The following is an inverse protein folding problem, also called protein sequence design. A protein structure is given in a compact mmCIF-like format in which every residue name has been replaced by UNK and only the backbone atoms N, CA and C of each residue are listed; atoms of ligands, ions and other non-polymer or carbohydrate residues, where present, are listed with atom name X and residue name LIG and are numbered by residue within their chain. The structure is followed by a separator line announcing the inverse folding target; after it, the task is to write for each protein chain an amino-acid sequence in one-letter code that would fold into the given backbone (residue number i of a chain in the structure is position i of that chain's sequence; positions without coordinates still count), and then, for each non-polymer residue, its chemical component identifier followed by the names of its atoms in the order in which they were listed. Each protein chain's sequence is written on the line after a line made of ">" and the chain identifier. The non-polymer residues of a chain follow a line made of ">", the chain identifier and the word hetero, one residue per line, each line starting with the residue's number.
data_IF_885756378679
#
_entry.id   IF_885756378679
#
_cell.length_a   1.000
_cell.length_b   1.000
_cell.length_c   1.000
_cell.angle_alpha   90.00
_cell.angle_beta   90.00
_cell.angle_gamma   90.00
#
_symmetry.space_group_name_H-M   'P 1'
#
loop_
_entity.id
_entity.type
_entity.pdbx_description
1 polymer ?
#
# COMPACT_ATOMS: atom_id res chain seq x y z
N UNK A 1 11.00 -8.14 -72.61
CA UNK A 1 9.74 -8.29 -72.86
C UNK A 1 8.91 -9.32 -72.01
N UNK A 2 8.21 -8.57 -70.98
CA UNK A 2 7.31 -9.36 -70.68
C UNK A 2 7.26 -10.78 -69.41
N UNK A 3 6.77 -10.52 -68.69
CA UNK A 3 5.95 -9.72 -67.61
C UNK A 3 5.67 -10.41 -66.17
N UNK A 4 5.63 -10.34 -65.09
CA UNK A 4 5.28 -10.11 -63.59
C UNK A 4 3.72 -11.35 -63.90
N UNK A 5 4.03 -12.02 -62.95
CA UNK A 5 2.24 -12.31 -61.88
C UNK A 5 2.69 -12.90 -60.64
N UNK A 6 2.34 -11.76 -60.16
CA UNK A 6 2.02 -12.19 -58.32
C UNK A 6 1.05 -13.22 -57.92
N UNK A 7 1.27 -13.85 -57.37
CA UNK A 7 0.60 -15.10 -56.72
C UNK A 7 0.50 -14.95 -55.18
N UNK A 8 -0.57 -13.95 -54.66
CA UNK A 8 -0.81 -13.65 -53.04
C UNK A 8 -1.44 -15.25 -52.78
N UNK A 9 -0.78 -15.82 -51.68
CA UNK A 9 -1.22 -17.34 -50.93
C UNK A 9 -1.91 -16.76 -49.62
N UNK A 10 -3.00 -16.37 -49.65
CA UNK A 10 -3.53 -16.46 -48.28
C UNK A 10 -4.31 -17.25 -47.54
N UNK A 11 -2.82 -17.34 -46.20
CA UNK A 11 -2.81 -18.78 -45.48
C UNK A 11 -4.10 -18.47 -44.55
N UNK A 12 -5.17 -19.65 -44.72
CA UNK A 12 -5.79 -19.03 -43.40
C UNK A 12 -5.47 -20.26 -42.38
N UNK A 13 -5.20 -19.56 -41.18
CA UNK A 13 -5.44 -20.60 -39.86
C UNK A 13 -6.27 -20.63 -39.28
N UNK A 14 -7.08 -21.47 -39.36
CA UNK A 14 -8.49 -22.08 -38.49
C UNK A 14 -7.39 -22.28 -37.12
N UNK A 15 -7.74 -21.85 -36.33
CA UNK A 15 -7.15 -22.28 -35.06
C UNK A 15 -8.50 -22.75 -34.49
N UNK A 16 -9.12 -24.43 -34.10
CA UNK A 16 -9.82 -24.77 -33.33
C UNK A 16 -9.50 -24.46 -32.04
N UNK A 17 -10.49 -23.62 -31.00
CA UNK A 17 -10.66 -23.79 -29.69
C UNK A 17 -11.11 -24.87 -29.08
N UNK A 18 -10.63 -25.52 -28.41
CA UNK A 18 -11.43 -26.44 -27.27
C UNK A 18 -11.14 -25.87 -26.46
N UNK A 19 -12.90 -25.37 -26.01
CA UNK A 19 -13.03 -25.39 -24.86
C UNK A 19 -13.34 -26.16 -23.86
N UNK A 20 -11.76 -26.59 -23.26
CA UNK A 20 -12.45 -27.07 -21.64
C UNK A 20 -12.84 -26.25 -20.75
N UNK A 21 -13.89 -26.25 -20.32
CA UNK A 21 -14.54 -25.62 -19.38
C UNK A 21 -14.02 -25.70 -18.27
N UNK A 22 -13.22 -24.73 -17.48
CA UNK A 22 -12.89 -25.40 -16.36
C UNK A 22 -14.31 -24.62 -15.11
N UNK A 23 -14.48 -25.13 -14.46
CA UNK A 23 -16.01 -24.84 -13.68
C UNK A 23 -14.77 -24.29 -12.39
N UNK A 24 -14.98 -23.16 -12.15
CA UNK A 24 -13.79 -22.55 -11.32
C UNK A 24 -13.90 -20.63 -11.20
N UNK A 25 -15.03 -20.41 -10.85
CA UNK A 25 -15.66 -19.11 -11.55
C UNK A 25 -14.36 -17.94 -10.55
N UNK A 26 -13.18 -17.67 -11.09
CA UNK A 26 -12.83 -16.68 -10.11
C UNK A 26 -13.64 -15.42 -10.29
N UNK A 27 -14.54 -15.22 -9.57
CA UNK A 27 -15.17 -13.85 -9.67
C UNK A 27 -14.08 -12.46 -10.31
N UNK A 28 -13.61 -12.52 -11.46
CA UNK A 28 -13.16 -11.35 -12.03
C UNK A 28 -13.65 -10.18 -11.63
N UNK A 29 -13.34 -9.25 -10.15
CA UNK A 29 -13.46 -7.83 -10.06
C UNK A 29 -13.63 -7.04 -10.93
N UNK A 30 -14.46 -6.54 -12.19
CA UNK A 30 -14.61 -5.25 -13.11
C UNK A 30 -13.83 -4.04 -12.22
N UNK A 31 -13.04 -3.43 -12.93
CA UNK A 31 -12.72 -2.15 -12.60
C UNK A 31 -13.40 -1.01 -12.40
N UNK A 32 -13.47 -0.48 -11.49
CA UNK A 32 -14.93 0.95 -11.59
C UNK A 32 -14.01 1.82 -12.45
N UNK A 33 -15.17 2.06 -13.06
CA UNK A 33 -14.84 2.85 -14.27
C UNK A 33 -14.99 4.21 -13.46
N UNK A 34 -14.10 4.99 -13.63
CA UNK A 34 -13.53 6.70 -13.34
C UNK A 34 -14.19 7.48 -14.60
N UNK A 35 -15.05 8.18 -14.01
CA UNK A 35 -15.87 9.05 -15.38
C UNK A 35 -14.69 9.96 -15.56
N UNK A 36 -14.92 10.43 -16.61
CA UNK A 36 -13.53 11.58 -17.38
C UNK A 36 -13.82 12.74 -16.69
N UNK A 37 -14.90 13.65 -15.90
CA UNK A 37 -14.68 14.28 -14.69
C UNK A 37 -13.72 14.34 -13.65
N UNK A 38 -14.07 12.70 -12.89
CA UNK A 38 -12.99 12.63 -11.91
C UNK A 38 -11.67 12.52 -12.46
N UNK A 39 -11.43 11.75 -13.47
CA UNK A 39 -10.20 12.09 -14.51
C UNK A 39 -9.49 13.39 -14.57
N UNK A 40 -10.26 14.45 -15.38
CA UNK A 40 -9.87 15.88 -15.25
C UNK A 40 -9.60 16.74 -13.67
N UNK A 41 -10.17 16.48 -12.65
CA UNK A 41 -10.42 16.74 -11.60
C UNK A 41 -8.91 16.30 -10.84
N UNK A 42 -8.91 14.65 -11.00
CA UNK A 42 -7.38 14.38 -10.69
C UNK A 42 -6.18 14.75 -11.46
N UNK A 43 -6.31 15.31 -12.53
CA UNK A 43 -5.10 15.57 -13.07
C UNK A 43 -5.13 17.13 -12.58
N UNK A 44 -6.05 17.84 -12.32
CA UNK A 44 -5.91 19.09 -12.20
C UNK A 44 -5.50 19.24 -10.44
N UNK A 45 -5.55 18.82 -9.67
CA UNK A 45 -5.34 18.71 -8.61
C UNK A 45 -3.80 18.22 -8.23
N UNK A 46 -3.38 16.73 -8.68
CA UNK A 46 -2.12 16.06 -9.09
C UNK A 46 -1.02 17.54 -9.31
N UNK A 47 -1.75 18.41 -10.65
CA UNK A 47 -0.14 19.68 -11.26
C UNK A 47 -0.34 20.79 -10.29
N UNK A 48 -1.33 21.17 -9.42
CA UNK A 48 -1.16 22.14 -8.41
C UNK A 48 -0.54 21.10 -7.20
N UNK A 49 -0.93 20.56 -6.28
CA UNK A 49 0.25 18.96 -5.84
C UNK A 49 1.80 19.40 -5.86
N UNK A 50 1.48 19.15 -6.83
CA UNK A 50 3.45 18.68 -7.69
C UNK A 50 4.29 19.82 -7.78
N UNK A 51 3.33 21.13 -8.14
CA UNK A 51 3.80 23.01 -8.27
C UNK A 51 4.08 23.55 -7.00
N UNK A 52 2.94 23.21 -6.28
CA UNK A 52 3.44 23.02 -4.26
C UNK A 52 4.44 22.32 -3.71
N UNK A 53 5.33 21.80 -4.22
CA UNK A 53 6.10 20.93 -3.70
C UNK A 53 7.45 22.06 -3.47
N UNK A 54 8.11 22.07 -2.69
CA UNK A 54 9.20 23.10 -2.35
C UNK A 54 10.38 22.15 -3.38
N UNK A 55 11.21 23.07 -4.27
CA UNK A 55 12.32 22.59 -4.67
C UNK A 55 13.48 21.75 -3.96
N UNK A 56 14.07 20.91 -4.26
CA UNK A 56 15.03 20.12 -3.67
C UNK A 56 14.24 19.26 -2.16
N UNK A 57 13.19 19.70 -2.48
CA UNK A 57 12.29 18.62 -1.20
C UNK A 57 13.41 17.20 -0.56
N UNK A 58 12.74 16.50 -2.05
CA UNK A 58 13.17 15.03 -2.02
C UNK A 58 14.71 14.40 -1.46
N UNK A 59 15.43 15.39 -2.01
CA UNK A 59 16.71 15.84 -1.89
C UNK A 59 17.43 15.67 -0.36
N UNK A 60 16.79 17.03 0.37
CA UNK A 60 16.99 17.14 1.33
C UNK A 60 16.77 16.03 2.41
N UNK A 61 15.89 15.34 2.29
CA UNK A 61 15.19 14.61 3.06
C UNK A 61 16.35 13.23 2.69
N UNK A 62 16.22 12.70 1.51
CA UNK A 62 17.58 12.10 1.51
C UNK A 62 18.76 12.29 1.78
N UNK A 63 19.27 13.32 1.65
CA UNK A 63 20.54 13.57 2.41
C UNK A 63 20.04 13.21 4.25
N UNK A 64 18.76 13.72 4.64
CA UNK A 64 18.62 13.57 6.04
C UNK A 64 18.83 11.91 6.52
N UNK A 65 17.92 11.16 5.88
CA UNK A 65 18.16 9.75 6.14
C UNK A 65 19.70 9.63 5.70
N UNK A 66 20.83 9.18 4.66
CA UNK A 66 21.95 8.97 4.57
C UNK A 66 22.92 9.59 6.16
N UNK A 67 22.46 10.81 6.04
CA UNK A 67 23.20 11.52 7.42
C UNK A 67 22.97 10.41 9.06
N UNK A 68 21.54 10.32 8.92
CA UNK A 68 21.29 9.51 9.96
C UNK A 68 21.90 7.79 9.91
N UNK A 69 21.81 7.49 8.64
CA UNK A 69 22.43 6.26 7.98
C UNK A 69 24.32 6.30 9.32
N UNK A 70 24.75 7.21 8.61
CA UNK A 70 26.03 7.68 9.50
C UNK A 70 26.21 8.34 10.81
N UNK A 71 25.27 7.90 11.41
CA UNK A 71 25.26 8.35 12.76
C UNK A 71 24.90 9.92 13.47
N UNK A 72 24.37 10.49 12.23
CA UNK A 72 24.04 11.71 12.39
C UNK A 72 22.03 11.93 12.35
N UNK A 73 21.88 11.80 13.48
CA UNK A 73 20.68 11.75 13.36
C UNK A 73 19.88 13.02 13.38
N UNK A 74 19.71 14.01 13.35
CA UNK A 74 19.64 15.44 13.59
C UNK A 74 18.35 16.19 12.55
N UNK A 75 19.31 15.85 11.37
CA UNK A 75 18.43 16.57 10.44
C UNK A 75 17.20 15.59 9.97
N UNK A 76 17.27 14.16 10.35
CA UNK A 76 16.03 13.38 10.31
C UNK A 76 15.15 13.37 10.90
N UNK A 77 15.52 13.84 12.48
CA UNK A 77 14.39 14.29 13.44
C UNK A 77 13.62 15.64 13.23
N UNK A 78 14.16 16.20 12.52
CA UNK A 78 13.75 17.32 12.29
C UNK A 78 13.02 17.57 11.31
N UNK A 79 12.80 16.51 10.06
CA UNK A 79 11.70 16.38 9.04
C UNK A 79 11.01 14.94 9.62
N UNK A 80 11.02 15.01 10.73
CA UNK A 80 9.91 13.44 11.36
C UNK A 80 9.11 14.66 11.82
N UNK A 81 9.64 15.83 12.59
CA UNK A 81 8.82 16.66 14.06
C UNK A 81 8.30 17.70 12.72
N UNK A 82 8.64 17.77 11.50
CA UNK A 82 8.03 18.43 10.73
C UNK A 82 6.92 17.93 9.91
N UNK A 83 6.74 16.77 9.54
CA UNK A 83 5.49 15.64 9.56
C UNK A 83 4.78 15.07 10.49
N UNK A 84 5.16 15.11 11.55
CA UNK A 84 3.90 14.75 12.83
C UNK A 84 3.23 16.07 13.39
N UNK A 85 2.18 16.44 12.47
CA UNK A 85 1.15 17.33 12.50
C UNK A 85 -0.30 16.86 12.67
N UNK A 86 -0.75 16.76 13.76
CA UNK A 86 -2.44 16.20 13.86
C UNK A 86 -3.10 16.51 12.35
N UNK A 87 -3.61 16.30 12.29
CA UNK A 87 -5.02 16.39 10.90
C UNK A 87 -6.07 16.52 11.88
N UNK A 88 -6.65 17.43 11.44
CA UNK A 88 -8.44 17.50 11.17
C UNK A 88 -9.02 16.52 11.34
N UNK A 89 -10.02 16.02 12.39
CA UNK A 89 -11.02 14.15 12.20
C UNK A 89 -11.88 14.77 11.86
N UNK A 90 -12.54 14.10 10.63
CA UNK A 90 -14.43 14.18 11.01
C UNK A 90 -14.87 14.42 11.89
N UNK A 91 -15.90 15.03 12.11
CA UNK A 91 -17.44 14.60 13.35
C UNK A 91 -17.33 13.50 13.41
N UNK A 92 -17.52 12.89 14.86
CA UNK A 92 -18.50 11.50 14.80
C UNK A 92 -17.37 10.50 14.94
N UNK A 93 -15.87 10.70 15.05
CA UNK A 93 -15.15 9.91 15.16
C UNK A 93 -14.39 9.85 16.68
N UNK A 94 -14.32 8.78 17.39
CA UNK A 94 -13.87 8.52 18.88
C UNK A 94 -12.53 8.05 18.58
N UNK A 95 -11.23 8.54 18.75
CA UNK A 95 -9.57 8.56 18.91
C UNK A 95 -9.61 7.97 20.00
N UNK A 96 -9.05 6.57 20.54
CA UNK A 96 -8.31 6.18 21.92
C UNK A 96 -7.26 5.36 21.69
N UNK A 97 -6.73 5.66 22.33
CA UNK A 97 -4.62 5.11 22.74
C UNK A 97 -5.12 3.87 23.17
N UNK A 98 -4.37 2.60 22.39
CA UNK A 98 -3.88 1.62 22.46
C UNK A 98 -2.69 1.47 23.08
N UNK A 99 -2.54 1.14 24.40
CA UNK A 99 -0.96 1.11 24.86
C UNK A 99 -0.15 2.42 25.00
N UNK A 100 0.96 2.56 24.22
CA UNK A 100 1.99 3.57 23.88
C UNK A 100 1.91 4.06 22.85
N UNK A 101 1.78 2.26 21.47
CA UNK A 101 2.14 2.59 19.93
C UNK A 101 0.96 2.60 19.50
N UNK A 102 -0.03 2.22 19.50
CA UNK A 102 -1.42 2.38 18.81
C UNK A 102 -2.79 3.16 19.36
N UNK A 103 -3.19 3.80 18.08
CA UNK A 103 -4.35 4.61 18.06
C UNK A 103 -5.86 3.90 17.58
N UNK A 104 -6.87 4.02 18.07
CA UNK A 104 -8.13 3.38 17.77
C UNK A 104 -9.30 4.53 17.00
N UNK A 105 -9.10 4.50 15.85
CA UNK A 105 -10.33 5.64 14.88
C UNK A 105 -11.88 4.47 15.23
N UNK A 106 -12.51 4.93 15.70
CA UNK A 106 -13.93 4.57 15.49
C UNK A 106 -15.11 5.36 15.52
N UNK A 107 -16.29 4.77 14.54
CA UNK A 107 -17.54 5.54 14.80
C UNK A 107 -17.95 6.05 15.85
N UNK A 108 -18.38 7.26 16.82
CA UNK A 108 -19.22 7.75 18.05
C UNK A 108 -20.35 6.78 18.24
N UNK A 109 -21.12 6.55 16.65
CA UNK A 109 -22.24 6.10 16.90
C UNK A 109 -21.97 4.37 17.09
N UNK A 110 -23.16 3.66 17.91
CA UNK A 110 -22.72 1.87 18.54
C UNK A 110 -21.53 1.74 19.06
N UNK A 111 -21.42 2.88 20.19
CA UNK A 111 -20.16 2.51 21.14
C UNK A 111 -20.85 1.23 22.29
N UNK A 112 -19.76 0.16 21.94
CA UNK A 112 -19.94 -0.91 22.47
C UNK A 112 -20.59 -2.22 21.47
N UNK A 113 -20.62 -1.72 20.43
CA UNK A 113 -20.65 -2.96 19.04
C UNK A 113 -19.50 -3.52 19.10
N UNK A 114 -19.24 -4.62 18.86
CA UNK A 114 -18.08 -5.03 18.21
C UNK A 114 -18.26 -5.13 16.54
N UNK A 115 -16.90 -4.74 16.07
CA UNK A 115 -16.81 -3.96 14.90
C UNK A 115 -15.52 -4.87 14.19
N UNK A 116 -15.70 -5.09 12.62
CA UNK A 116 -14.81 -5.55 12.45
C UNK A 116 -13.77 -4.27 12.68
N UNK A 117 -11.79 -4.89 12.37
CA UNK A 117 -11.11 -4.15 12.52
C UNK A 117 -9.98 -3.79 11.37
N UNK A 118 -9.40 -2.98 10.95
CA UNK A 118 -8.34 -2.64 9.94
C UNK A 118 -6.80 -2.24 10.90
N UNK A 119 -6.43 -2.99 10.52
CA UNK A 119 -4.47 -2.85 11.49
C UNK A 119 -4.18 -1.82 9.86
N UNK A 120 -3.69 -0.43 10.36
CA UNK A 120 -3.16 0.15 9.63
C UNK A 120 -1.54 1.26 9.19
N UNK A 121 -0.87 0.61 8.75
CA UNK A 121 0.69 0.83 8.72
C UNK A 121 1.32 1.78 8.16
N UNK A 122 1.64 3.05 8.46
CA UNK A 122 1.62 3.66 7.94
C UNK A 122 2.90 3.65 6.93
N UNK A 123 3.09 4.48 5.75
CA UNK A 123 3.62 5.28 4.85
C UNK A 123 5.21 5.90 5.21
N UNK A 124 5.97 6.50 4.41
CA UNK A 124 7.07 6.77 4.30
C UNK A 124 8.15 6.60 5.05
N UNK A 125 8.79 5.24 4.02
CA UNK A 125 9.81 4.86 3.30
C UNK A 125 11.09 4.11 4.59
N UNK A 126 9.60 3.49 5.47
CA UNK A 126 10.21 2.89 6.69
C UNK A 126 10.87 3.97 8.01
N UNK A 127 11.30 5.09 7.35
CA UNK A 127 12.50 6.43 7.76
C UNK A 127 11.53 7.47 8.14
N UNK A 128 10.25 7.96 8.17
CA UNK A 128 9.34 9.09 8.52
C UNK A 128 7.94 8.52 8.64
N UNK A 129 7.18 9.40 9.38
CA UNK A 129 5.10 9.00 9.30
C UNK A 129 5.39 8.87 10.71
N UNK A 130 4.14 8.24 10.80
CA UNK A 130 3.66 8.03 11.98
C UNK A 130 1.95 7.95 12.20
N UNK A 131 1.36 8.01 13.38
CA UNK A 131 -0.03 7.55 13.67
C UNK A 131 -0.54 8.89 13.36
N UNK A 132 0.00 10.32 13.03
CA UNK A 132 -0.79 11.63 12.65
C UNK A 132 -0.92 11.44 11.31
N UNK A 133 0.11 10.98 10.45
CA UNK A 133 0.26 10.75 9.04
C UNK A 133 -0.20 10.59 8.56
N UNK A 134 -1.17 8.85 9.35
CA UNK A 134 -2.35 8.47 8.30
C UNK A 134 -3.67 8.39 9.13
N UNK A 135 -3.89 9.51 10.16
CA UNK A 135 -4.76 9.84 10.87
C UNK A 135 -5.86 10.05 10.18
N UNK A 136 -5.79 10.78 9.06
CA UNK A 136 -7.06 11.20 7.75
C UNK A 136 -7.53 10.43 7.42
N UNK A 137 -6.92 9.22 6.89
CA UNK A 137 -7.69 8.52 6.22
C UNK A 137 -7.86 7.08 7.42
N UNK A 138 -7.39 7.44 8.44
CA UNK A 138 -7.87 5.99 9.31
C UNK A 138 -9.27 6.51 9.64
N UNK A 139 -9.35 7.67 10.49
CA UNK A 139 -10.50 8.24 10.47
C UNK A 139 -11.98 8.52 9.48
N UNK A 140 -11.44 8.69 8.50
CA UNK A 140 -11.95 8.98 6.83
C UNK A 140 -12.90 7.49 6.60
N UNK A 141 -11.65 6.32 6.33
CA UNK A 141 -12.53 5.30 6.50
C UNK A 141 -13.24 4.59 7.59
N UNK A 142 -12.91 4.62 9.14
CA UNK A 142 -13.63 4.34 10.15
C UNK A 142 -15.51 4.50 10.18
N UNK A 143 -15.33 5.92 9.42
CA UNK A 143 -16.64 6.85 9.51
C UNK A 143 -17.24 6.23 8.10
N UNK A 144 -16.65 5.79 6.95
CA UNK A 144 -17.55 5.51 6.00
C UNK A 144 -17.77 3.85 5.69
N UNK A 145 -16.84 3.20 6.45
CA UNK A 145 -17.10 1.88 6.48
C UNK A 145 -17.61 1.27 7.43
N UNK A 146 -17.73 1.86 8.95
CA UNK A 146 -18.02 1.72 10.04
C UNK A 146 -17.37 0.39 10.75
N UNK A 147 -15.97 0.48 10.98
CA UNK A 147 -15.23 -0.36 11.43
C UNK A 147 -14.29 0.23 12.00
N UNK A 148 -13.81 -0.09 12.90
CA UNK A 148 -12.70 0.06 14.11
C UNK A 148 -11.04 0.28 12.96
N UNK A 149 -10.43 1.78 13.00
CA UNK A 149 -9.16 1.42 12.61
C UNK A 149 -8.16 1.68 13.12
N UNK A 150 -7.17 0.17 13.26
CA UNK A 150 -5.97 1.00 14.31
C UNK A 150 -4.43 1.10 13.98
N UNK A 151 -4.33 2.46 14.39
CA UNK A 151 -2.84 2.61 13.27
C UNK A 151 -1.58 2.46 13.91
N UNK A 152 -0.68 2.03 13.42
CA UNK A 152 0.73 1.99 14.79
C UNK A 152 1.84 2.85 14.38
N UNK A 153 2.22 3.02 15.30
CA UNK A 153 3.60 3.72 15.02
C UNK A 153 4.65 2.63 15.47
N UNK A 154 5.25 1.74 14.22
CA UNK A 154 6.59 1.26 14.62
C UNK A 154 7.73 1.43 14.62
N UNK A 155 8.77 0.74 15.09
CA UNK A 155 10.03 1.18 15.10
C UNK A 155 10.59 2.05 14.01
N UNK A 156 11.18 3.03 13.75
CA UNK A 156 11.64 3.61 12.31
C UNK A 156 13.62 3.32 12.02
N UNK A 157 13.59 2.78 10.67
CA UNK A 157 14.80 3.08 10.21
C UNK A 157 15.06 4.32 10.13
N UNK A 158 17.00 4.52 10.09
CA UNK A 158 18.02 3.39 10.22
C UNK A 158 18.09 3.62 11.46
N UNK A 159 17.70 3.95 12.83
CA UNK A 159 17.55 3.63 14.27
C UNK A 159 17.28 1.90 14.97
N UNK A 160 16.22 1.76 13.75
CA UNK A 160 15.67 0.49 14.06
C UNK A 160 15.38 -0.09 12.88
N UNK A 161 16.47 -0.97 12.00
CA UNK A 161 16.01 -1.49 10.69
C UNK A 161 15.65 -2.88 10.95
N UNK A 162 15.59 -3.65 9.20
CA UNK A 162 14.83 -4.66 9.11
C UNK A 162 15.79 -5.64 10.17
N UNK A 163 14.60 -6.60 10.93
CA UNK A 163 13.50 -6.71 10.69
C UNK A 163 12.21 -5.98 11.95
N UNK A 164 12.89 -4.91 12.53
CA UNK A 164 12.43 -4.43 13.71
C UNK A 164 10.42 -3.46 13.34
N UNK A 165 10.19 -2.93 12.46
CA UNK A 165 9.41 -2.66 12.18
C UNK A 165 8.34 -3.56 11.90
N UNK A 166 8.70 -4.62 10.83
CA UNK A 166 7.87 -6.32 10.53
C UNK A 166 7.68 -6.80 12.45
N UNK A 167 7.90 -7.30 12.87
CA UNK A 167 8.12 -7.67 14.38
C UNK A 167 7.44 -6.65 15.39
N UNK A 168 7.25 -5.38 15.20
CA UNK A 168 6.06 -4.68 15.88
C UNK A 168 4.46 -4.88 15.24
N UNK A 169 4.52 -4.97 14.00
CA UNK A 169 3.60 -5.27 13.17
C UNK A 169 2.73 -6.41 13.19
N UNK A 170 3.57 -7.18 13.85
CA UNK A 170 3.66 -8.92 13.63
C UNK A 170 2.90 -9.00 15.88
N UNK A 171 3.54 -7.92 16.76
CA UNK A 171 2.79 -8.07 18.07
C UNK A 171 1.63 -7.23 18.26
N UNK A 172 1.63 -6.36 17.42
CA UNK A 172 0.50 -5.62 17.55
C UNK A 172 -0.86 -6.13 17.02
N UNK A 173 -0.74 -7.06 15.42
CA UNK A 173 -1.65 -7.84 15.02
C UNK A 173 -2.16 -8.68 16.01
N UNK A 174 -0.90 -9.65 16.88
CA UNK A 174 -1.30 -10.80 17.91
C UNK A 174 -2.03 -10.05 19.19
N UNK A 175 -1.70 -8.78 19.32
CA UNK A 175 -2.25 -8.05 20.35
C UNK A 175 -4.10 -7.74 19.93
N UNK A 176 -4.04 -7.51 19.24
CA UNK A 176 -5.28 -7.15 18.49
C UNK A 176 -6.13 -7.93 18.63
N UNK A 177 -5.86 -9.62 17.80
CA UNK A 177 -6.74 -10.86 18.24
C UNK A 177 -6.33 -11.23 19.73
N UNK A 178 -5.65 -10.74 20.48
CA UNK A 178 -5.89 -11.55 21.88
C UNK A 178 -6.73 -10.73 22.78
N UNK A 179 -6.76 -9.45 22.59
CA UNK A 179 -7.40 -8.18 23.42
C UNK A 179 -8.68 -7.73 22.12
N UNK A 180 -9.40 -8.68 21.35
CA UNK A 180 -10.38 -8.02 20.54
C UNK A 180 -12.10 -7.73 21.45
N UNK A 181 -12.17 -8.40 22.44
CA UNK A 181 -13.34 -8.22 23.22
C UNK A 181 -13.19 -7.42 23.96
N UNK A 182 -12.02 -6.85 24.79
CA UNK A 182 -11.64 -5.61 25.39
C UNK A 182 -11.83 -4.50 24.66
N UNK A 183 -11.54 -4.57 22.93
CA UNK A 183 -11.65 -3.51 22.32
C UNK A 183 -12.46 -3.32 21.52
N UNK A 184 -13.41 -4.01 21.78
CA UNK A 184 -14.93 -4.50 20.84
C UNK A 184 -15.02 -4.34 19.62
N UNK A 185 -13.82 -5.34 19.10
CA UNK A 185 -13.70 -5.72 17.72
C UNK A 185 -13.39 -7.24 17.08
N UNK A 186 -13.63 -7.43 16.30
CA UNK A 186 -14.30 -8.96 16.21
C UNK A 186 -12.92 -9.37 15.42
N UNK A 187 -12.09 -10.72 16.52
CA UNK A 187 -10.99 -11.61 15.74
C UNK A 187 -11.10 -11.74 14.73
N UNK A 188 -12.04 -12.55 14.10
CA UNK A 188 -12.19 -13.17 12.79
C UNK A 188 -12.38 -11.97 11.91
N UNK A 189 -12.48 -11.12 11.62
CA UNK A 189 -12.43 -9.88 11.34
C UNK A 189 -11.33 -9.04 10.88
N UNK A 190 -10.41 -8.87 11.17
CA UNK A 190 -9.60 -8.01 11.49
C UNK A 190 -8.23 -8.02 10.33
N UNK A 191 -8.48 -7.13 9.46
CA UNK A 191 -7.52 -6.58 7.90
C UNK A 191 -6.24 -5.94 8.12
N UNK A 192 -5.38 -5.81 7.32
CA UNK A 192 -4.18 -5.22 7.63
C UNK A 192 -4.43 -4.25 6.21
N UNK A 193 -3.83 -3.24 6.48
CA UNK A 193 -3.91 -2.39 5.34
C UNK A 193 -2.82 -0.92 5.87
N UNK A 194 -1.75 -0.68 4.55
CA UNK A 194 -1.17 0.19 4.94
C UNK A 194 -0.82 1.51 3.39
N UNK A 195 0.03 2.35 3.23
CA UNK A 195 0.60 2.62 2.29
C UNK A 195 1.92 3.06 1.85
N UNK A 196 2.41 2.53 0.60
CA UNK A 196 4.12 2.91 0.09
C UNK A 196 4.70 1.35 1.33
N UNK A 197 5.48 2.18 2.38
CA UNK A 197 6.42 1.33 3.19
C UNK A 197 5.44 0.47 3.59
N UNK A 198 4.27 0.93 4.60
CA UNK A 198 3.49 0.72 5.26
C UNK A 198 2.66 -0.52 4.56
N UNK A 199 2.59 -0.41 3.15
CA UNK A 199 1.59 -1.36 2.34
C UNK A 199 2.60 -2.66 2.02
N UNK A 200 3.79 -2.22 2.13
CA UNK A 200 5.33 -2.93 2.22
C UNK A 200 4.70 -3.95 3.59
N UNK A 201 5.04 -3.24 4.54
CA UNK A 201 5.35 -4.56 5.39
C UNK A 201 3.94 -4.69 6.11
N UNK A 202 2.75 -4.56 5.68
CA UNK A 202 1.24 -5.23 5.45
C UNK A 202 1.01 -6.49 4.86
N UNK A 203 1.68 -6.35 3.50
CA UNK A 203 2.62 -7.67 2.48
C UNK A 203 3.12 -8.69 3.38
N UNK A 204 4.35 -8.11 4.04
CA UNK A 204 5.49 -8.97 4.17
C UNK A 204 4.78 -9.42 5.90
N UNK A 205 3.59 -9.02 6.49
CA UNK A 205 3.43 -9.62 7.38
C UNK A 205 2.11 -10.77 7.25
N UNK A 206 1.52 -10.46 5.83
CA UNK A 206 0.30 -11.78 5.42
C UNK A 206 1.17 -12.94 4.96
N UNK A 207 2.18 -12.63 4.06
CA UNK A 207 3.38 -13.48 4.20
C UNK A 207 3.62 -14.42 4.84
N UNK A 208 4.50 -13.38 6.08
CA UNK A 208 5.07 -14.19 7.09
C UNK A 208 3.80 -15.27 7.95
N UNK A 209 2.66 -14.70 8.18
CA UNK A 209 1.55 -15.28 9.04
C UNK A 209 1.00 -16.66 7.70
N UNK A 210 1.04 -16.66 6.94
CA UNK A 210 0.56 -17.22 6.47
C UNK A 210 1.55 -18.75 5.96
N UNK A 211 2.72 -18.71 6.05
CA UNK A 211 3.74 -19.66 6.01
C UNK A 211 4.04 -20.25 7.46
N UNK A 212 3.33 -19.72 8.48
CA UNK A 212 3.33 -20.38 9.61
C UNK A 212 1.99 -21.44 10.24
N UNK A 213 1.34 -21.73 8.73
CA UNK A 213 0.32 -22.68 8.56
C UNK A 213 -1.32 -22.42 9.42
N UNK A 214 -1.92 -23.38 9.64
CA UNK A 214 -3.09 -22.89 9.98
C UNK A 214 -3.30 -22.68 11.51
N UNK A 215 -2.78 -22.87 12.23
CA UNK A 215 -2.65 -22.56 13.73
C UNK A 215 -2.90 -21.22 14.19
N UNK A 216 -2.38 -20.20 13.18
CA UNK A 216 -2.06 -18.65 13.13
C UNK A 216 -3.45 -18.19 12.52
N UNK A 217 -3.76 -17.47 13.97
CA UNK A 217 -5.03 -16.26 12.82
C UNK A 217 -4.83 -15.56 11.94
N UNK A 218 -5.57 -15.46 11.04
CA UNK A 218 -5.53 -15.41 9.75
C UNK A 218 -6.02 -14.10 9.52
N UNK A 219 -4.99 -13.03 8.60
CA UNK A 219 -5.71 -11.97 8.29
C UNK A 219 -6.61 -12.12 7.22
N UNK A 220 -7.73 -11.16 7.76
CA UNK A 220 -9.38 -11.44 7.00
C UNK A 220 -8.89 -10.60 5.61
N UNK A 221 -7.95 -9.62 5.43
CA UNK A 221 -7.80 -8.73 3.75
C UNK A 221 -6.73 -8.03 3.54
N UNK A 222 -6.26 -8.03 3.03
CA UNK A 222 -5.66 -6.97 2.73
C UNK A 222 -5.42 -5.24 2.27
N UNK A 223 -5.67 -4.21 2.27
CA UNK A 223 -5.70 -2.82 1.71
C UNK A 223 -4.49 -1.88 1.49
N UNK A 224 -3.82 -2.18 0.37
CA UNK A 224 -2.71 -1.94 -0.14
C UNK A 224 -2.74 -0.27 -0.85
N UNK A 225 -2.15 0.69 -0.77
CA UNK A 225 -1.88 1.59 -1.70
C UNK A 225 -0.28 1.93 -1.90
N UNK A 226 -0.34 1.67 -2.87
CA UNK A 226 1.48 1.93 -3.50
C UNK A 226 2.36 1.07 -3.13
N UNK A 227 2.04 -0.03 -2.88
CA UNK A 227 3.14 -0.62 -2.00
C UNK A 227 4.35 -0.87 -2.50
N UNK A 228 5.64 -0.74 -1.63
CA UNK A 228 6.65 -1.22 -1.97
C UNK A 228 6.87 -2.65 -2.30
N UNK A 229 7.00 -3.19 -3.21
CA UNK A 229 7.09 -4.58 -3.23
C UNK A 229 8.34 -5.26 -3.58
N UNK A 230 9.42 -4.15 -4.10
CA UNK A 230 11.01 -4.46 -4.25
C UNK A 230 11.63 -3.23 -3.76
N UNK A 231 12.36 -3.55 -2.47
CA UNK A 231 13.10 -2.17 -2.03
C UNK A 231 14.34 -1.67 -3.09
N UNK A 232 13.82 -2.18 -4.24
CA UNK A 232 15.26 -1.51 -5.31
C UNK A 232 15.14 -1.31 -6.33
N UNK A 233 15.87 -0.84 -7.04
CA UNK A 233 15.63 -0.32 -8.35
C UNK A 233 15.60 -1.68 -9.83
N UNK A 234 14.64 -1.63 -10.22
CA UNK A 234 13.95 -2.52 -11.05
C UNK A 234 14.88 -1.74 -12.47
N UNK A 235 14.92 -0.26 -13.20
CA UNK A 235 14.99 -0.06 -13.97
C UNK A 235 13.59 -0.21 -15.00
N UNK A 236 12.69 -0.03 -13.83
CA UNK A 236 11.59 -0.07 -15.09
C UNK A 236 11.00 1.16 -16.16
N UNK A 237 10.22 1.50 -16.89
CA UNK A 237 9.60 2.02 -17.14
C UNK A 237 9.35 3.13 -16.29
N UNK A 238 8.21 3.17 -15.64
CA UNK A 238 7.69 3.83 -14.24
C UNK A 238 9.01 4.50 -13.17
N UNK A 239 9.66 3.69 -13.75
CA UNK A 239 10.78 4.26 -12.49
C UNK A 239 11.95 5.14 -13.46
N UNK A 240 11.76 5.02 -15.03
CA UNK A 240 12.73 5.96 -15.66
C UNK A 240 11.79 7.27 -15.93
N UNK A 241 10.36 6.66 -15.91
CA UNK A 241 9.72 8.04 -16.54
C UNK A 241 8.97 9.40 -15.41
N UNK A 242 9.06 8.22 -13.92
CA UNK A 242 8.62 9.42 -13.22
C UNK A 242 9.18 9.26 -11.48
N UNK A 243 11.01 9.32 -11.56
CA UNK A 243 11.54 9.09 -10.75
C UNK A 243 12.40 9.96 -10.41
N UNK A 244 11.98 11.19 -10.72
CA UNK A 244 12.45 12.63 -10.52
C UNK A 244 10.95 13.38 -10.70
N UNK A 245 10.32 14.21 -9.60
CA UNK A 245 9.53 15.79 -9.82
C UNK A 245 8.45 14.83 -9.55
N UNK A 246 7.85 13.37 -9.56
CA UNK A 246 6.67 13.50 -9.39
C UNK A 246 5.67 12.42 -7.97
N UNK A 247 6.23 13.44 -7.14
CA UNK A 247 6.51 13.33 -5.57
C UNK A 247 6.98 11.82 -4.82
N UNK A 248 8.01 10.90 -5.36
CA UNK A 248 8.87 10.42 -5.00
C UNK A 248 9.94 10.02 -5.89
N UNK A 249 10.82 11.13 -5.38
CA UNK A 249 12.12 10.91 -6.20
C UNK A 249 12.83 9.29 -5.89
N UNK A 250 13.52 8.96 -7.28
CA UNK A 250 15.07 7.97 -6.75
C UNK A 250 15.42 8.07 -6.06
N UNK A 251 16.24 9.31 -5.81
CA UNK A 251 17.37 9.54 -4.79
C UNK A 251 16.73 9.72 -3.13
N UNK A 252 15.32 9.71 -3.14
CA UNK A 252 14.93 9.47 -1.87
C UNK A 252 14.70 8.20 -1.51
N UNK A 253 14.16 7.20 -2.03
CA UNK A 253 13.47 5.86 -2.36
C UNK A 253 15.32 4.55 -2.21
N UNK A 254 16.11 5.21 -2.68
CA UNK A 254 17.70 4.47 -2.73
C UNK A 254 17.83 4.94 -1.05
N UNK A 255 17.73 5.98 -0.36
CA UNK A 255 17.91 6.31 1.10
C UNK A 255 17.30 5.73 1.99
N UNK A 256 15.67 5.66 1.46
CA UNK A 256 15.03 4.58 2.53
C UNK A 256 15.42 3.58 2.15
N UNK A 257 15.36 2.70 0.71
CA UNK A 257 15.60 1.18 1.05
C UNK A 257 17.53 0.65 2.06
N UNK A 258 18.32 1.82 1.98
CA UNK A 258 19.21 0.97 2.60
C UNK A 258 19.23 1.63 3.55
N UNK A 259 18.95 2.47 4.07
CA UNK A 259 17.80 2.34 5.66
C UNK A 259 17.83 1.27 6.15
N UNK A 260 16.90 1.15 5.65
CA UNK A 260 15.26 -0.05 5.87
C UNK A 260 16.27 -2.03 5.84
N UNK A 261 17.10 -1.98 4.63
CA UNK A 261 17.13 -3.05 4.06
C UNK A 261 18.55 -3.10 5.50
N UNK A 262 19.66 -2.35 5.72
CA UNK A 262 20.81 -2.76 6.63
C UNK A 262 21.48 -3.67 5.59
N UNK A 263 22.00 -4.79 6.51
CA UNK A 263 23.02 -5.84 5.84
C UNK A 263 22.49 -7.03 5.14
N UNK A 264 20.70 -6.66 5.40
CA UNK A 264 19.95 -8.15 4.81
C UNK A 264 19.95 -8.26 3.70
N UNK A 265 19.63 -9.25 2.90
CA UNK A 265 19.37 -9.64 1.38
C UNK A 265 18.50 -9.02 0.86
N UNK A 266 18.32 -7.99 -0.19
CA UNK A 266 17.06 -7.73 -0.81
C UNK A 266 16.17 -8.25 -1.26
N UNK A 267 16.84 -9.47 -1.60
CA UNK A 267 15.53 -10.54 -2.41
C UNK A 267 15.02 -11.53 -1.04
N UNK A 268 15.20 -10.78 0.08
CA UNK A 268 14.29 -11.68 1.21
C UNK A 268 12.99 -10.97 0.70
N UNK A 269 11.77 -11.69 0.97
CA UNK A 269 10.82 -12.17 0.44
C UNK A 269 9.82 -11.26 1.55
N UNK A 270 10.36 -11.00 2.31
CA UNK A 270 10.02 -10.06 4.02
C UNK A 270 10.26 -8.41 3.92
N UNK A 271 11.58 -8.21 2.71
CA UNK A 271 11.78 -7.03 2.31
C UNK A 271 11.04 -6.61 0.92
N UNK A 272 10.91 -7.60 0.21
CA UNK A 272 11.34 -7.02 -1.18
C UNK A 272 9.90 -8.50 -1.49
N UNK A 273 8.42 -8.54 -1.64
CA UNK A 273 7.45 -9.40 -1.92
C UNK A 273 7.41 -9.79 -3.41
N UNK A 274 8.07 -9.63 -3.81
CA UNK A 274 7.95 -9.66 -5.51
C UNK A 274 8.87 -11.26 -5.62
N UNK A 275 9.58 -11.40 -4.39
CA UNK A 275 10.47 -12.30 -4.67
C UNK A 275 9.80 -13.79 -3.61
N UNK A 276 8.58 -13.36 -3.08
CA UNK A 276 8.12 -14.62 -2.60
C UNK A 276 7.93 -15.51 -3.66
N UNK A 277 7.51 -16.65 -3.52
CA UNK A 277 7.04 -18.29 -3.97
C UNK A 277 5.88 -18.12 -4.27
N UNK A 278 5.05 -18.64 -5.28
CA UNK A 278 3.96 -18.88 -6.00
C UNK A 278 3.44 -19.64 -4.66
N UNK A 279 4.06 -20.42 -4.12
CA UNK A 279 3.27 -21.42 -2.64
C UNK A 279 3.07 -20.32 -1.73
N UNK A 280 3.75 -19.17 -1.01
CA UNK A 280 3.55 -18.39 -0.57
C UNK A 280 2.75 -17.37 -0.71
N UNK A 281 2.84 -17.25 -1.95
CA UNK A 281 1.64 -15.97 -2.41
C UNK A 281 0.14 -16.78 -2.51
N UNK A 282 -0.08 -17.92 -2.42
CA UNK A 282 -0.98 -18.38 -2.85
C UNK A 282 -1.65 -18.50 -1.14
N UNK A 283 -1.09 -18.19 -0.18
CA UNK A 283 -1.98 -17.92 0.97
C UNK A 283 -2.24 -17.13 1.52
N UNK A 284 -1.75 -16.12 0.25
CA UNK A 284 -2.06 -14.57 0.69
C UNK A 284 -4.15 -14.56 0.83
N UNK A 285 -4.53 -13.90 1.77
CA UNK A 285 -5.90 -13.25 1.78
C UNK A 285 -6.52 -12.27 0.92
N UNK A 286 -7.95 -12.54 0.46
CA UNK A 286 -7.93 -11.23 -0.83
C UNK A 286 -7.59 -9.74 -0.30
N UNK A 287 -7.13 -9.52 -1.19
CA UNK A 287 -6.19 -7.89 -1.66
C UNK A 287 -6.72 -7.12 -2.60
N UNK A 288 -6.84 -5.68 -2.03
CA UNK A 288 -7.24 -4.53 -2.51
C UNK A 288 -5.88 -4.23 -3.01
N UNK A 289 -5.69 -3.89 -4.04
CA UNK A 289 -4.49 -2.51 -4.77
C UNK A 289 -4.50 -1.73 -4.99
N UNK A 290 -4.58 -0.20 -4.71
CA UNK A 290 -4.91 1.03 -5.27
C UNK A 290 -3.26 2.13 -5.46
N UNK A 291 -3.02 1.85 -6.73
CA UNK A 291 -2.21 2.35 -7.52
C UNK A 291 -2.13 3.87 -7.95
N UNK A 292 -1.33 4.70 -7.70
CA UNK A 292 -1.04 6.23 -8.66
C UNK A 292 -0.67 5.70 -9.96
N UNK A 293 -0.94 6.11 -11.59
CA UNK A 293 -0.59 5.96 -12.17
C UNK A 293 0.51 6.97 -13.12
N UNK A 294 0.97 7.77 -12.33
CA UNK A 294 2.41 8.49 -12.46
C UNK A 294 3.36 8.27 -11.10
N UNK A 295 3.68 6.48 -10.97
CA UNK A 295 4.56 6.66 -9.81
C UNK A 295 5.51 6.15 -10.08
N UNK A 296 6.91 6.04 -9.23
CA UNK A 296 8.17 5.32 -9.60
C UNK A 296 7.30 3.59 -8.99
N UNK A 297 6.73 3.70 -8.08
CA UNK A 297 6.28 2.54 -8.16
C UNK A 297 5.65 1.52 -8.98
N UNK A 298 4.90 2.17 -9.92
CA UNK A 298 3.82 1.41 -10.22
C UNK A 298 3.53 0.38 -11.24
N UNK A 299 5.22 -0.13 -12.15
CA UNK A 299 5.40 -1.36 -12.45
C UNK A 299 6.12 -2.29 -11.92
N UNK A 300 6.57 -1.87 -10.62
CA UNK A 300 6.62 -2.79 -9.31
C UNK A 300 5.47 -3.92 -9.22
N UNK A 301 4.43 -2.85 -8.59
CA UNK A 301 3.22 -3.32 -8.38
C UNK A 301 2.14 -4.40 -9.59
N UNK A 302 2.71 -3.51 -10.79
CA UNK A 302 1.94 -4.06 -11.66
C UNK A 302 2.78 -5.64 -12.35
N UNK A 303 3.87 -6.18 -12.11
CA UNK A 303 4.84 -7.74 -11.91
C UNK A 303 3.70 -7.95 -10.71
N UNK A 304 3.97 -7.17 -9.59
CA UNK A 304 3.22 -8.44 -8.24
C UNK A 304 2.12 -8.33 -8.45
N UNK A 305 1.02 -7.57 -8.99
CA UNK A 305 -0.70 -8.17 -9.24
C UNK A 305 -0.36 -9.07 -10.23
N UNK A 306 -0.03 -9.09 -11.27
CA UNK A 306 0.31 -10.54 -12.24
C UNK A 306 0.73 -11.66 -11.47
N UNK A 307 1.62 -11.43 -10.82
CA UNK A 307 2.35 -12.40 -10.24
C UNK A 307 1.48 -13.37 -9.03
N UNK A 308 0.53 -12.37 -8.07
CA UNK A 308 -0.80 -12.79 -7.57
C UNK A 308 -1.63 -13.30 -8.13
N UNK A 309 -2.06 -12.58 -9.24
CA UNK A 309 -3.25 -13.42 -9.94
C UNK A 309 -2.55 -14.69 -10.83
N UNK A 310 -1.47 -14.88 -10.95
CA UNK A 310 -1.10 -16.24 -11.31
C UNK A 310 -0.59 -17.16 -10.79
N UNK A 311 -0.74 -16.89 -9.75
CA UNK A 311 -0.73 -17.70 -7.97
C UNK A 311 -2.41 -18.19 -7.72
N UNK A 312 -2.99 -17.21 -8.49
CA UNK A 312 -4.58 -17.56 -7.74
C UNK A 312 -5.17 -16.88 -6.50
N UNK A 313 -4.06 -15.79 -6.19
CA UNK A 313 -4.99 -14.72 -5.53
C UNK A 313 -6.18 -14.29 -5.80
N UNK A 314 -6.99 -13.73 -4.66
CA UNK A 314 -7.99 -12.94 -5.11
C UNK A 314 -7.68 -11.70 -4.84
N UNK A 315 -7.21 -11.11 -6.02
CA UNK A 315 -6.86 -9.55 -6.37
C UNK A 315 -8.13 -8.75 -6.93
N UNK A 316 -7.89 -7.50 -6.09
CA UNK A 316 -9.43 -6.15 -6.55
C UNK A 316 -7.70 -5.14 -7.25
N UNK A 317 -7.45 -5.03 -7.76
CA UNK A 317 -6.44 -3.83 -8.50
C UNK A 317 -7.31 -2.53 -8.95
N UNK A 318 -6.66 -1.28 -8.57
CA UNK A 318 -7.33 -0.24 -9.11
C UNK A 318 -6.47 0.70 -9.81
N UNK A 319 -5.67 1.23 -10.83
CA UNK A 319 -5.00 2.68 -10.50
C UNK A 319 -5.97 3.79 -10.83
N UNK A 320 -5.55 4.43 -10.26
CA UNK A 320 -5.97 6.35 -10.09
C UNK A 320 -5.25 6.46 -11.34
N UNK A 321 -6.10 7.63 -12.10
CA UNK A 321 -5.66 8.45 -13.57
C UNK A 321 -4.53 9.01 -12.62
N UNK A 322 -4.31 10.18 -13.81
CA UNK A 322 -3.61 11.35 -13.42
C UNK A 322 -2.42 11.52 -12.09
N UNK A 323 -2.58 10.68 -11.21
CA UNK A 323 -2.42 10.86 -9.85
C UNK A 323 -0.73 10.16 -9.30
N UNK A 324 -0.32 10.94 -8.27
CA UNK A 324 1.77 10.45 -8.28
C UNK A 324 1.24 10.18 -6.64
N UNK A 325 2.56 9.38 -6.29
CA UNK A 325 2.50 9.10 -5.12
C UNK A 325 1.87 10.21 -3.61
N UNK A 326 1.63 9.39 -2.52
CA UNK A 326 1.12 10.19 -1.72
C UNK A 326 0.15 10.51 -1.11
N UNK A 327 -1.10 10.09 -2.31
CA UNK A 327 -2.49 10.83 -2.19
C UNK A 327 -3.38 10.37 -0.88
N UNK A 328 -2.55 9.76 -0.32
CA UNK A 328 -3.31 8.92 1.81
C UNK A 328 -2.53 10.12 2.07
N UNK A 329 -1.10 10.18 2.25
CA UNK A 329 -0.76 10.72 3.64
C UNK A 329 -0.65 12.27 3.56
N UNK A 330 -0.70 12.62 2.17
CA UNK A 330 0.02 14.19 2.11
C UNK A 330 -1.09 14.74 1.47
N UNK A 331 -1.84 15.73 1.89
CA UNK A 331 -3.11 16.69 1.60
C UNK A 331 -3.02 17.12 -0.29
N UNK A 332 -3.81 17.30 -0.91
CA UNK A 332 -3.42 17.77 -2.21
C UNK A 332 -3.76 17.34 -3.45
N UNK A 333 -4.29 16.38 -3.60
CA UNK A 333 -5.29 15.32 -4.26
C UNK A 333 -6.24 14.50 -3.32
N UNK A 334 -7.31 15.62 -3.17
CA UNK A 334 -8.32 14.90 -2.49
C UNK A 334 -9.16 14.47 -3.14
N UNK A 335 -9.39 14.19 -4.70
CA UNK A 335 -10.50 13.32 -5.55
C UNK A 335 -10.19 11.40 -5.11
N UNK A 336 -8.64 11.57 -5.60
CA UNK A 336 -8.13 10.22 -4.98
C UNK A 336 -7.91 9.77 -3.78
N UNK A 337 -7.79 10.68 -2.86
CA UNK A 337 -7.84 10.27 -1.35
C UNK A 337 -9.48 9.77 -1.05
N UNK A 338 -10.45 10.58 -1.43
CA UNK A 338 -11.76 9.85 -1.28
C UNK A 338 -11.94 8.78 -1.89
N UNK A 339 -11.49 8.74 -3.48
CA UNK A 339 -11.81 7.39 -4.19
C UNK A 339 -11.20 6.21 -3.56
N UNK A 340 -9.65 6.46 -3.14
CA UNK A 340 -9.16 5.60 -2.32
C UNK A 340 -10.06 4.78 -1.31
N UNK A 341 -11.23 5.94 -0.58
CA UNK A 341 -11.22 5.65 1.00
C UNK A 341 -12.41 4.46 0.75
N UNK A 342 -13.40 5.29 -0.56
CA UNK A 342 -14.48 4.53 -1.09
C UNK A 342 -14.23 2.82 -1.52
N UNK A 343 -13.06 2.88 -2.44
CA UNK A 343 -12.78 1.80 -2.79
C UNK A 343 -12.22 0.70 -1.72
N UNK A 344 -11.95 1.27 -0.20
CA UNK A 344 -11.60 0.51 0.74
C UNK A 344 -12.72 0.08 1.44
N UNK A 345 -13.67 1.00 1.42
CA UNK A 345 -14.93 1.01 2.72
C UNK A 345 -15.73 0.05 1.77
N UNK A 346 -15.85 -0.23 0.56
CA UNK A 346 -16.87 -1.48 -0.89
C UNK A 346 -15.87 -2.22 -0.34
N UNK A 347 -14.52 -3.12 -0.53
CA UNK A 347 -14.19 -3.93 -0.23
C UNK A 347 -13.95 -4.63 1.09
N UNK A 348 -13.90 -3.46 2.21
CA UNK A 348 -13.75 -4.38 3.29
C UNK A 348 -14.92 -4.40 3.88
N UNK A 349 -16.21 -4.09 3.39
CA UNK A 349 -17.64 -4.44 3.47
C UNK A 349 -18.14 -5.91 2.45
N UNK A 350 -17.07 -6.23 1.53
CA UNK A 350 -17.50 -7.72 0.71
C UNK A 350 -17.05 -8.80 1.01
N UNK A 351 -16.15 -8.39 1.97
CA UNK A 351 -14.67 -9.38 2.99
C UNK A 351 -15.36 -9.40 4.50
#
# INVERSE_FOLDING_TARGET
>A
MNCSVLYKVAIVFATLFFSVEADGAAVGHRPVAISDSLRERMASETAAFLGGMPVGLQESQAKAVRRASAGDCEALRNVRNSRNVAPELPEGIVVSEIGTTMKMFRPAAGVGSVRPALLYLHGGGWCFGGINSCARYCAALAAEADIAVIALDYPLAPESPYPAALNACAEAFDYLVSHADSLGIDPQRISVGGDSAGGNLALALALSKGENGADSQSIRSLVLFYPVVYAGNDGSDSWRAFGEGYGLDYSLMDAFNSAYIGSTDVENPLISPIFATDASLRTLPPVLMVNAERDILLDQCSRMAERMEAAGCSLRREILPSTVHLFITVPGQPTAFRTAVTFSSDFLREE
#
